data_IF_653623822187
#
_entry.id   IF_653623822187
#
_cell.length_a   1.000
_cell.length_b   1.000
_cell.length_c   1.000
_cell.angle_alpha   90.00
_cell.angle_beta   90.00
_cell.angle_gamma   90.00
#
_symmetry.space_group_name_H-M   'P 1'
#
loop_
_entity.id
_entity.type
_entity.pdbx_description
1 polymer ?
2 polymer ?
3 non-polymer ?
4 water ?
#
# COMPACT_ATOMS: atom_id res chain seq x y z
N UNK A 6 9.90 -15.31 -6.26
CA UNK A 6 8.78 -14.50 -5.81
C UNK A 6 7.84 -15.31 -4.92
N UNK A 7 7.85 -15.00 -3.63
CA UNK A 7 7.13 -15.78 -2.63
C UNK A 7 6.35 -14.84 -1.71
N UNK A 8 5.28 -15.39 -1.13
CA UNK A 8 4.51 -14.70 -0.10
C UNK A 8 4.88 -15.15 1.31
N UNK A 9 5.49 -16.31 1.47
CA UNK A 9 5.89 -16.80 2.78
C UNK A 9 6.69 -15.75 3.52
N UNK A 10 6.30 -15.48 4.77
CA UNK A 10 6.92 -14.46 5.58
C UNK A 10 6.19 -13.12 5.57
N UNK A 11 5.18 -12.98 4.72
CA UNK A 11 4.41 -11.75 4.61
C UNK A 11 3.05 -11.96 5.27
N UNK A 12 2.79 -11.23 6.34
CA UNK A 12 1.49 -11.25 6.99
C UNK A 12 0.57 -10.29 6.25
N UNK A 13 -0.53 -10.80 5.71
CA UNK A 13 -1.41 -10.06 4.82
C UNK A 13 -2.73 -9.76 5.51
N UNK A 14 -3.15 -8.50 5.46
CA UNK A 14 -4.40 -8.07 6.04
C UNK A 14 -5.20 -7.28 5.00
N UNK A 15 -6.45 -7.02 5.35
CA UNK A 15 -7.30 -6.14 4.55
C UNK A 15 -8.13 -5.28 5.49
N UNK A 16 -8.68 -4.21 4.93
CA UNK A 16 -9.56 -3.33 5.68
C UNK A 16 -10.62 -2.81 4.73
N UNK A 17 -11.87 -2.80 5.20
CA UNK A 17 -12.95 -2.26 4.40
C UNK A 17 -13.03 -0.75 4.61
N UNK A 18 -13.23 -0.03 3.50
CA UNK A 18 -13.26 1.43 3.54
C UNK A 18 -14.01 1.92 2.30
N UNK A 19 -14.53 3.14 2.38
CA UNK A 19 -15.11 3.82 1.23
C UNK A 19 -14.02 4.55 0.46
N UNK A 20 -14.26 4.74 -0.85
CA UNK A 20 -13.30 5.47 -1.67
C UNK A 20 -13.01 6.85 -1.08
N UNK A 21 -14.06 7.59 -0.70
CA UNK A 21 -13.84 8.92 -0.16
C UNK A 21 -13.10 8.93 1.17
N UNK A 22 -12.90 7.77 1.79
CA UNK A 22 -12.23 7.69 3.08
C UNK A 22 -10.77 7.27 2.98
N UNK A 23 -10.33 6.74 1.83
CA UNK A 23 -9.04 6.04 1.78
C UNK A 23 -7.90 6.89 2.32
N UNK A 24 -7.97 8.21 2.14
CA UNK A 24 -6.88 9.07 2.60
C UNK A 24 -6.92 9.22 4.11
N UNK A 25 -8.10 9.36 4.69
CA UNK A 25 -8.20 9.40 6.14
C UNK A 25 -7.78 8.05 6.74
N UNK A 26 -8.15 6.95 6.09
CA UNK A 26 -7.76 5.63 6.56
C UNK A 26 -6.25 5.44 6.47
N UNK A 27 -5.63 5.93 5.39
CA UNK A 27 -4.19 5.80 5.24
C UNK A 27 -3.47 6.54 6.36
N UNK A 28 -3.96 7.71 6.74
CA UNK A 28 -3.35 8.45 7.83
C UNK A 28 -3.41 7.67 9.14
N UNK A 29 -4.53 7.00 9.39
CA UNK A 29 -4.64 6.19 10.60
C UNK A 29 -3.54 5.12 10.65
N UNK A 30 -3.31 4.45 9.51
CA UNK A 30 -2.25 3.45 9.47
C UNK A 30 -0.88 4.08 9.70
N UNK A 31 -0.65 5.26 9.12
CA UNK A 31 0.60 5.98 9.39
C UNK A 31 0.81 6.17 10.89
N UNK A 32 -0.27 6.47 11.62
CA UNK A 32 -0.15 6.66 13.06
C UNK A 32 -0.20 5.36 13.85
N UNK A 33 -0.68 4.27 13.25
CA UNK A 33 -0.80 3.01 13.96
C UNK A 33 0.37 2.06 13.75
N UNK A 34 1.01 2.09 12.58
CA UNK A 34 2.05 1.12 12.26
C UNK A 34 3.44 1.71 12.49
N UNK A 35 4.39 0.82 12.81
CA UNK A 35 5.78 1.22 13.01
C UNK A 35 6.53 1.11 11.68
N UNK A 36 6.24 2.07 10.81
CA UNK A 36 6.80 2.06 9.47
C UNK A 36 8.27 2.45 9.52
N UNK A 37 9.15 1.57 9.04
CA UNK A 37 10.51 1.98 8.73
C UNK A 37 10.54 2.66 7.36
N UNK A 38 10.25 1.89 6.31
CA UNK A 38 9.99 2.44 4.99
C UNK A 38 8.74 1.79 4.42
N UNK A 39 7.99 2.56 3.63
CA UNK A 39 6.69 2.12 3.12
C UNK A 39 6.64 2.19 1.61
N UNK A 40 5.78 1.36 1.02
CA UNK A 40 5.44 1.43 -0.39
C UNK A 40 3.93 1.31 -0.53
N UNK A 41 3.34 2.21 -1.31
CA UNK A 41 1.89 2.33 -1.44
C UNK A 41 1.53 2.24 -2.92
N UNK A 42 0.67 1.28 -3.27
CA UNK A 42 0.37 0.99 -4.66
C UNK A 42 -0.98 1.55 -5.06
N UNK A 43 -1.03 2.21 -6.21
CA UNK A 43 -2.24 2.73 -6.81
C UNK A 43 -2.46 2.09 -8.17
N UNK A 44 -3.68 2.25 -8.68
CA UNK A 44 -4.07 1.58 -9.91
C UNK A 44 -3.86 2.42 -11.17
N UNK A 45 -3.57 3.71 -11.03
CA UNK A 45 -3.38 4.57 -12.19
C UNK A 45 -2.28 5.58 -11.91
N UNK A 46 -1.72 6.15 -12.97
CA UNK A 46 -0.62 7.09 -12.80
C UNK A 46 -1.09 8.35 -12.09
N UNK A 47 -2.17 8.96 -12.54
CA UNK A 47 -2.64 10.19 -11.91
C UNK A 47 -3.03 9.93 -10.46
N UNK A 48 -3.64 8.77 -10.19
CA UNK A 48 -3.92 8.41 -8.80
C UNK A 48 -2.65 8.42 -7.96
N UNK A 49 -1.53 7.96 -8.54
CA UNK A 49 -0.24 8.03 -7.85
C UNK A 49 0.15 9.48 -7.59
N UNK A 50 -0.09 10.35 -8.58
CA UNK A 50 0.29 11.76 -8.43
C UNK A 50 -0.50 12.43 -7.31
N UNK A 51 -1.82 12.33 -7.36
CA UNK A 51 -2.64 13.02 -6.37
C UNK A 51 -2.39 12.47 -4.97
N UNK A 52 -2.31 11.15 -4.81
CA UNK A 52 -2.02 10.60 -3.50
C UNK A 52 -0.74 11.17 -2.93
N UNK A 53 0.31 11.27 -3.75
CA UNK A 53 1.56 11.85 -3.27
C UNK A 53 1.33 13.24 -2.69
N UNK A 54 0.48 14.05 -3.33
CA UNK A 54 0.21 15.38 -2.83
C UNK A 54 -0.60 15.33 -1.54
N UNK A 55 -1.54 14.40 -1.44
CA UNK A 55 -2.33 14.29 -0.21
C UNK A 55 -1.46 13.89 0.98
N UNK A 56 -0.53 12.96 0.76
CA UNK A 56 0.36 12.55 1.84
C UNK A 56 1.24 13.71 2.27
N UNK A 57 1.64 14.56 1.31
CA UNK A 57 2.42 15.75 1.65
C UNK A 57 1.57 16.76 2.42
N UNK A 58 0.28 16.87 2.06
CA UNK A 58 -0.62 17.71 2.84
C UNK A 58 -0.68 17.24 4.29
N UNK A 59 -0.59 15.93 4.52
CA UNK A 59 -0.62 15.39 5.87
C UNK A 59 0.67 15.63 6.64
N UNK A 60 1.78 15.88 5.95
CA UNK A 60 3.02 16.23 6.60
C UNK A 60 4.14 15.22 6.47
N UNK A 61 3.92 14.11 5.75
CA UNK A 61 4.99 13.14 5.52
C UNK A 61 5.67 13.43 4.18
N UNK A 62 6.98 13.12 4.12
CA UNK A 62 7.74 13.09 2.87
C UNK A 62 7.18 12.03 1.93
N UNK A 63 7.29 12.28 0.63
CA UNK A 63 6.67 11.39 -0.35
C UNK A 63 7.45 11.40 -1.67
N UNK A 64 7.93 10.22 -2.08
CA UNK A 64 8.38 9.98 -3.44
C UNK A 64 7.26 9.34 -4.24
N UNK A 65 7.47 9.21 -5.54
CA UNK A 65 6.49 8.49 -6.34
C UNK A 65 7.07 8.16 -7.71
N UNK A 66 6.57 7.07 -8.29
CA UNK A 66 7.05 6.57 -9.57
C UNK A 66 5.86 5.97 -10.30
N UNK A 67 5.81 6.17 -11.62
CA UNK A 67 4.79 5.54 -12.44
C UNK A 67 5.35 5.31 -13.84
N UNK A 68 4.56 4.61 -14.66
CA UNK A 68 5.04 4.20 -15.96
C UNK A 68 5.29 5.40 -16.88
N UNK A 69 4.38 6.38 -16.87
CA UNK A 69 4.53 7.53 -17.75
C UNK A 69 5.77 8.35 -17.44
N UNK A 70 6.47 8.05 -16.34
CA UNK A 70 7.72 8.72 -16.05
C UNK A 70 8.82 8.25 -17.01
N UNK A 71 10.00 8.84 -16.86
CA UNK A 71 11.15 8.47 -17.67
C UNK A 71 12.07 7.55 -16.88
N UNK A 72 12.54 6.49 -17.52
CA UNK A 72 13.42 5.53 -16.85
C UNK A 72 14.56 6.23 -16.14
N UNK A 73 15.22 7.17 -16.84
CA UNK A 73 16.30 7.92 -16.21
C UNK A 73 15.82 8.62 -14.94
N UNK A 74 14.54 8.97 -14.89
CA UNK A 74 13.98 9.64 -13.71
C UNK A 74 13.69 8.66 -12.59
N UNK A 75 13.06 7.51 -12.92
CA UNK A 75 12.76 6.50 -11.92
C UNK A 75 14.02 6.03 -11.20
N UNK A 76 15.16 6.04 -11.88
CA UNK A 76 16.39 5.59 -11.24
C UNK A 76 16.78 6.49 -10.08
N UNK A 77 16.84 7.81 -10.32
CA UNK A 77 17.18 8.74 -9.27
C UNK A 77 16.26 8.57 -8.06
N UNK A 78 14.95 8.46 -8.33
CA UNK A 78 13.99 8.29 -7.24
C UNK A 78 14.26 7.00 -6.48
N UNK A 79 14.37 5.88 -7.19
CA UNK A 79 14.58 4.60 -6.52
C UNK A 79 15.88 4.60 -5.73
N UNK A 80 16.96 5.12 -6.31
CA UNK A 80 18.24 5.15 -5.61
C UNK A 80 18.13 5.95 -4.32
N UNK A 81 17.57 7.16 -4.40
CA UNK A 81 17.43 7.98 -3.20
C UNK A 81 16.55 7.28 -2.18
N UNK A 82 15.42 6.72 -2.62
CA UNK A 82 14.59 5.97 -1.68
C UNK A 82 15.39 4.88 -0.98
N UNK A 83 16.13 4.08 -1.76
CA UNK A 83 17.00 3.06 -1.20
C UNK A 83 17.86 3.61 -0.07
N UNK A 84 18.63 4.66 -0.36
CA UNK A 84 19.53 5.21 0.64
C UNK A 84 18.80 5.71 1.87
N UNK A 85 17.49 5.89 1.79
CA UNK A 85 16.69 6.26 2.95
C UNK A 85 16.40 7.73 3.10
N UNK A 86 16.42 8.51 2.01
CA UNK A 86 16.21 9.95 2.12
C UNK A 86 14.75 10.28 2.41
N UNK A 87 13.82 9.54 1.83
CA UNK A 87 12.41 9.71 2.08
C UNK A 87 11.82 8.36 2.46
N UNK A 88 10.82 8.33 3.34
CA UNK A 88 10.39 7.09 3.98
C UNK A 88 9.27 6.37 3.24
N UNK A 89 8.47 7.09 2.46
CA UNK A 89 7.31 6.52 1.81
C UNK A 89 7.41 6.70 0.30
N UNK A 90 6.96 5.68 -0.43
CA UNK A 90 6.97 5.71 -1.89
C UNK A 90 5.60 5.28 -2.39
N UNK A 91 4.98 6.12 -3.22
CA UNK A 91 3.78 5.76 -3.95
C UNK A 91 4.17 5.44 -5.39
N UNK A 92 3.59 4.38 -5.94
CA UNK A 92 3.96 4.03 -7.31
C UNK A 92 2.87 3.17 -7.93
N UNK A 93 2.87 3.15 -9.26
CA UNK A 93 1.96 2.32 -10.03
C UNK A 93 2.61 0.96 -10.29
N UNK A 94 2.19 0.28 -11.35
CA UNK A 94 2.77 -1.00 -11.73
C UNK A 94 3.83 -0.78 -12.80
N UNK A 95 4.94 -1.50 -12.67
CA UNK A 95 6.06 -1.39 -13.60
C UNK A 95 6.63 -2.77 -13.86
N UNK A 96 6.73 -3.14 -15.15
CA UNK A 96 7.32 -4.43 -15.50
C UNK A 96 8.75 -4.55 -14.95
N UNK A 97 9.50 -3.46 -14.96
CA UNK A 97 10.86 -3.44 -14.46
C UNK A 97 10.94 -2.43 -13.31
N UNK A 98 10.21 -2.71 -12.22
CA UNK A 98 10.20 -1.80 -11.08
C UNK A 98 11.56 -1.75 -10.39
N UNK A 99 12.09 -2.91 -10.02
CA UNK A 99 13.41 -2.96 -9.41
C UNK A 99 13.57 -3.97 -8.30
N UNK A 100 14.76 -4.02 -7.70
CA UNK A 100 15.01 -4.92 -6.59
C UNK A 100 14.12 -4.52 -5.41
N UNK A 101 14.02 -5.43 -4.43
CA UNK A 101 13.31 -5.15 -3.20
C UNK A 101 14.21 -4.38 -2.23
N UNK A 102 13.57 -3.59 -1.37
CA UNK A 102 14.27 -2.80 -0.37
C UNK A 102 14.19 -3.52 0.97
N UNK A 103 15.32 -3.59 1.67
CA UNK A 103 15.37 -4.31 2.92
C UNK A 103 14.67 -3.57 4.06
N UNK A 104 14.66 -2.24 4.00
CA UNK A 104 14.05 -1.44 5.06
C UNK A 104 12.55 -1.29 4.91
N UNK A 105 11.95 -1.86 3.86
CA UNK A 105 10.51 -1.75 3.64
C UNK A 105 9.83 -2.91 4.38
N UNK A 106 9.18 -2.59 5.49
CA UNK A 106 8.46 -3.59 6.28
C UNK A 106 6.95 -3.40 6.22
N UNK A 107 6.46 -2.49 5.39
CA UNK A 107 5.03 -2.24 5.25
C UNK A 107 4.73 -1.91 3.79
N UNK A 108 3.92 -2.74 3.15
CA UNK A 108 3.42 -2.48 1.81
C UNK A 108 1.91 -2.29 1.89
N UNK A 109 1.40 -1.32 1.16
CA UNK A 109 -0.01 -1.00 1.19
C UNK A 109 -0.55 -0.99 -0.24
N UNK A 110 -1.61 -1.77 -0.46
CA UNK A 110 -2.39 -1.66 -1.69
C UNK A 110 -3.47 -0.61 -1.43
N UNK A 111 -3.15 0.65 -1.71
CA UNK A 111 -4.14 1.71 -1.60
C UNK A 111 -5.34 1.42 -2.49
N UNK A 112 -5.10 0.82 -3.65
CA UNK A 112 -6.15 0.30 -4.51
C UNK A 112 -5.90 -1.19 -4.70
N UNK A 113 -6.97 -1.98 -4.60
CA UNK A 113 -6.80 -3.44 -4.70
C UNK A 113 -6.69 -3.86 -6.16
N UNK A 114 -5.68 -4.65 -6.52
CA UNK A 114 -5.55 -5.09 -7.91
C UNK A 114 -6.65 -6.06 -8.31
N UNK A 115 -6.79 -6.24 -9.62
CA UNK A 115 -7.82 -7.12 -10.17
C UNK A 115 -7.30 -8.52 -10.52
N UNK A 116 -6.05 -8.63 -10.93
CA UNK A 116 -5.46 -9.92 -11.29
C UNK A 116 -4.55 -10.42 -10.16
N UNK A 117 -4.44 -11.75 -10.06
CA UNK A 117 -3.62 -12.34 -9.01
C UNK A 117 -2.14 -12.12 -9.27
N UNK A 118 -1.73 -12.08 -10.54
CA UNK A 118 -0.32 -11.89 -10.86
C UNK A 118 0.16 -10.52 -10.40
N UNK A 119 -0.69 -9.49 -10.49
CA UNK A 119 -0.31 -8.16 -10.04
C UNK A 119 -0.16 -8.13 -8.52
N UNK A 120 -1.06 -8.78 -7.80
CA UNK A 120 -0.89 -8.89 -6.36
C UNK A 120 0.44 -9.53 -6.01
N UNK A 121 0.80 -10.61 -6.71
CA UNK A 121 2.08 -11.27 -6.44
C UNK A 121 3.26 -10.37 -6.76
N UNK A 122 3.15 -9.54 -7.80
CA UNK A 122 4.23 -8.62 -8.13
C UNK A 122 4.31 -7.48 -7.13
N UNK A 123 3.20 -7.16 -6.47
CA UNK A 123 3.23 -6.08 -5.48
C UNK A 123 3.70 -6.57 -4.12
N UNK A 124 3.18 -7.72 -3.68
CA UNK A 124 3.42 -8.22 -2.32
C UNK A 124 4.51 -9.29 -2.26
N UNK A 125 4.90 -9.86 -3.39
CA UNK A 125 5.90 -10.91 -3.37
C UNK A 125 7.25 -10.44 -2.88
N UNK A 126 8.04 -11.38 -2.39
CA UNK A 126 9.39 -11.13 -1.89
C UNK A 126 10.36 -12.05 -2.62
N UNK A 127 11.65 -11.72 -2.49
CA UNK A 127 12.74 -12.54 -3.04
C UNK A 127 13.27 -13.44 -1.93
N UNK A 128 13.02 -14.74 -2.05
CA UNK A 128 13.42 -15.68 -1.02
C UNK A 128 12.53 -15.62 0.19
N UNK A 129 12.12 -16.78 0.70
CA UNK A 129 11.21 -16.82 1.84
C UNK A 129 11.90 -16.47 3.15
N UNK A 130 13.20 -16.74 3.28
CA UNK A 130 13.92 -16.55 4.53
C UNK A 130 14.46 -15.14 4.63
N UNK A 131 14.38 -14.58 5.83
CA UNK A 131 14.92 -13.26 6.09
C UNK A 131 13.88 -12.16 6.15
N UNK A 132 13.43 -11.70 4.98
CA UNK A 132 12.51 -10.57 4.93
C UNK A 132 11.27 -10.84 5.77
N UNK A 133 10.86 -9.83 6.53
CA UNK A 133 9.68 -9.92 7.38
C UNK A 133 8.92 -8.60 7.32
N UNK A 134 7.65 -8.66 6.95
CA UNK A 134 6.85 -7.46 6.84
C UNK A 134 5.38 -7.78 6.86
N UNK A 135 4.58 -6.73 6.62
CA UNK A 135 3.14 -6.85 6.60
C UNK A 135 2.62 -6.15 5.35
N UNK A 136 1.50 -6.64 4.85
CA UNK A 136 0.78 -6.03 3.74
C UNK A 136 -0.63 -5.70 4.20
N UNK A 137 -1.09 -4.50 3.83
CA UNK A 137 -2.43 -4.04 4.17
C UNK A 137 -3.14 -3.68 2.87
N UNK A 138 -4.31 -4.28 2.65
CA UNK A 138 -5.10 -4.05 1.45
C UNK A 138 -6.35 -3.26 1.81
N UNK A 139 -6.52 -2.09 1.19
CA UNK A 139 -7.73 -1.29 1.34
C UNK A 139 -8.71 -1.70 0.26
N UNK A 140 -9.84 -2.28 0.65
CA UNK A 140 -10.80 -2.81 -0.30
C UNK A 140 -12.16 -2.16 -0.07
N UNK A 141 -12.80 -1.75 -1.16
CA UNK A 141 -14.16 -1.27 -1.08
C UNK A 141 -15.14 -2.43 -1.12
N UNK A 142 -16.41 -2.13 -0.87
CA UNK A 142 -17.45 -3.15 -1.00
C UNK A 142 -17.32 -3.87 -2.33
N UNK A 143 -17.11 -3.12 -3.41
CA UNK A 143 -17.01 -3.71 -4.74
C UNK A 143 -15.79 -4.63 -4.88
N UNK A 144 -14.69 -4.32 -4.19
CA UNK A 144 -13.47 -5.11 -4.33
C UNK A 144 -13.57 -6.51 -3.74
N UNK A 145 -14.64 -6.81 -3.00
CA UNK A 145 -14.69 -8.07 -2.25
C UNK A 145 -14.55 -9.28 -3.17
N UNK A 146 -15.23 -9.27 -4.32
CA UNK A 146 -15.15 -10.40 -5.24
C UNK A 146 -13.69 -10.70 -5.60
N UNK A 147 -12.92 -9.67 -5.97
CA UNK A 147 -11.52 -9.85 -6.31
C UNK A 147 -10.66 -10.27 -5.12
N UNK A 148 -11.13 -10.04 -3.89
CA UNK A 148 -10.34 -10.41 -2.72
C UNK A 148 -10.36 -11.93 -2.50
N UNK A 149 -11.54 -12.54 -2.54
CA UNK A 149 -11.63 -13.99 -2.38
C UNK A 149 -11.01 -14.71 -3.55
N UNK A 150 -11.26 -14.22 -4.78
CA UNK A 150 -10.71 -14.86 -5.96
C UNK A 150 -9.19 -14.79 -5.98
N UNK A 151 -8.61 -13.70 -5.48
CA UNK A 151 -7.16 -13.53 -5.56
C UNK A 151 -6.45 -14.49 -4.62
N UNK A 152 -6.98 -14.67 -3.40
CA UNK A 152 -6.32 -15.57 -2.47
C UNK A 152 -6.49 -17.02 -2.87
N UNK A 153 -7.65 -17.38 -3.41
CA UNK A 153 -7.85 -18.74 -3.88
C UNK A 153 -6.92 -19.05 -5.06
N UNK A 154 -6.80 -18.11 -6.01
CA UNK A 154 -5.90 -18.32 -7.14
C UNK A 154 -4.45 -18.40 -6.67
N UNK A 155 -4.13 -17.79 -5.54
CA UNK A 155 -2.77 -17.78 -5.02
C UNK A 155 -2.52 -18.87 -3.99
N UNK A 156 -3.56 -19.37 -3.32
CA UNK A 156 -3.36 -20.32 -2.25
C UNK A 156 -2.94 -19.72 -0.94
N UNK A 157 -3.07 -18.41 -0.77
CA UNK A 157 -2.75 -17.71 0.45
C UNK A 157 -4.04 -17.27 1.14
N UNK A 158 -3.90 -16.67 2.32
CA UNK A 158 -5.04 -16.18 3.07
C UNK A 158 -4.79 -14.74 3.49
N UNK A 159 -5.81 -13.90 3.33
CA UNK A 159 -5.76 -12.49 3.67
C UNK A 159 -6.79 -12.24 4.75
N UNK A 160 -6.33 -11.99 5.98
CA UNK A 160 -7.22 -11.90 7.15
C UNK A 160 -7.59 -10.45 7.44
N UNK A 161 -8.68 -10.25 8.17
CA UNK A 161 -9.04 -8.88 8.55
C UNK A 161 -8.03 -8.29 9.50
N UNK A 162 -7.79 -6.99 9.37
CA UNK A 162 -6.77 -6.36 10.20
C UNK A 162 -7.13 -6.52 11.67
N UNK A 163 -6.21 -6.86 12.55
CA UNK A 163 -6.52 -7.00 13.97
C UNK A 163 -6.40 -5.67 14.71
N UNK A 164 -6.94 -5.65 15.92
CA UNK A 164 -6.85 -4.45 16.75
C UNK A 164 -5.41 -4.02 16.95
N UNK A 165 -4.51 -4.99 17.17
CA UNK A 165 -3.09 -4.74 17.36
C UNK A 165 -2.29 -5.67 16.48
N UNK A 166 -1.34 -5.11 15.73
CA UNK A 166 -0.41 -5.88 14.91
C UNK A 166 0.88 -6.06 15.70
N UNK A 167 1.20 -7.30 16.02
CA UNK A 167 2.37 -7.57 16.84
C UNK A 167 3.64 -7.09 16.13
N UNK A 168 4.48 -6.29 16.78
CA UNK A 168 5.70 -5.82 16.13
C UNK A 168 6.56 -6.94 15.58
N UNK A 169 6.59 -8.09 16.25
CA UNK A 169 7.44 -9.20 15.80
C UNK A 169 7.10 -9.67 14.39
N UNK A 170 5.96 -9.26 13.84
CA UNK A 170 5.62 -9.64 12.46
C UNK A 170 6.26 -8.72 11.43
N UNK A 171 6.75 -7.54 11.83
CA UNK A 171 7.32 -6.62 10.85
C UNK A 171 8.37 -5.68 11.45
N UNK A 172 8.87 -5.95 12.66
CA UNK A 172 9.93 -5.15 13.24
C UNK A 172 11.11 -6.03 13.69
N UNK B 1 -11.05 5.22 -17.89
CA UNK B 1 -11.00 6.68 -17.84
C UNK B 1 -10.48 7.15 -16.47
N UNK B 2 -9.69 8.22 -16.48
CA UNK B 2 -9.12 8.78 -15.27
C UNK B 2 -10.09 9.84 -14.73
N UNK B 3 -10.83 9.46 -13.69
CA UNK B 3 -11.77 10.35 -13.02
C UNK B 3 -11.08 11.09 -11.87
N UNK B 4 -11.79 12.07 -11.31
CA UNK B 4 -11.33 12.73 -10.10
C UNK B 4 -11.64 11.84 -8.89
N UNK B 5 -10.60 11.34 -8.20
CA UNK B 5 -10.84 10.43 -7.09
C UNK B 5 -11.71 11.07 -6.01
N UNK B 6 -12.49 10.22 -5.34
CA UNK B 6 -13.35 10.70 -4.26
C UNK B 6 -12.54 11.21 -3.07
N UNK B 7 -11.38 10.62 -2.79
CA UNK B 7 -10.59 11.03 -1.63
C UNK B 7 -9.81 12.31 -1.87
N UNK B 8 -9.64 12.72 -3.13
CA UNK B 8 -8.98 13.98 -3.42
C UNK B 8 -9.86 15.19 -3.14
N UNK B 9 -11.12 14.97 -2.78
CA UNK B 9 -12.10 16.04 -2.64
C UNK B 9 -12.26 16.46 -1.19
N UNK B 10 -12.44 15.50 -0.28
CA UNK B 10 -12.78 15.81 1.10
C UNK B 10 -11.53 16.11 1.91
N UNK B 11 -11.74 16.77 3.05
CA UNK B 11 -10.63 17.18 3.90
C UNK B 11 -9.78 15.96 4.29
N UNK B 12 -8.46 15.99 4.06
CA UNK B 12 -7.63 14.82 4.39
C UNK B 12 -7.22 14.74 5.85
N UNK B 13 -7.21 15.87 6.56
CA UNK B 13 -6.71 15.95 7.94
C UNK B 13 -7.90 15.97 8.89
N UNK B 14 -8.31 14.79 9.34
CA UNK B 14 -9.30 14.64 10.40
C UNK B 14 -8.72 13.73 11.47
N UNK B 15 -9.04 14.01 12.72
CA UNK B 15 -8.49 13.25 13.83
C UNK B 15 -9.34 12.01 14.09
N UNK B 16 -8.73 11.04 14.76
CA UNK B 16 -9.39 9.79 15.04
C UNK B 16 -9.12 8.74 13.98
N UNK B 17 -9.83 7.63 14.11
CA UNK B 17 -9.66 6.52 13.19
C UNK B 17 -9.35 5.21 13.88
N UNK B 18 -10.07 4.17 13.49
CA UNK B 18 -9.87 2.82 14.04
C UNK B 18 -10.55 1.83 13.10
N UNK B 19 -10.41 0.55 13.44
CA UNK B 19 -11.04 -0.53 12.68
C UNK B 19 -11.80 -1.43 13.63
N UNK B 20 -12.94 -1.93 13.18
CA UNK B 20 -13.79 -2.76 14.02
C UNK B 20 -13.50 -4.23 13.78
N UNK B 21 -14.24 -5.09 14.48
CA UNK B 21 -14.03 -6.53 14.41
C UNK B 21 -14.07 -7.04 12.98
N UNK B 22 -14.94 -6.46 12.14
CA UNK B 22 -15.10 -6.90 10.76
C UNK B 22 -14.04 -6.33 9.82
N UNK B 23 -13.04 -5.63 10.34
CA UNK B 23 -12.04 -5.01 9.49
C UNK B 23 -12.51 -3.78 8.74
N UNK B 24 -13.69 -3.25 9.08
CA UNK B 24 -14.20 -2.05 8.45
C UNK B 24 -13.69 -0.81 9.18
N UNK B 25 -13.22 0.17 8.41
CA UNK B 25 -12.65 1.38 8.98
C UNK B 25 -13.73 2.30 9.53
N UNK B 26 -13.38 2.99 10.62
CA UNK B 26 -14.28 3.97 11.25
C UNK B 26 -13.59 5.32 11.22
N UNK B 27 -14.09 6.22 10.37
CA UNK B 27 -13.44 7.50 10.16
C UNK B 27 -13.92 8.60 11.07
#
# INVERSE_FOLDING_TARGET
>A
GPHMELTLKGVTQYYAFVQERQKVHCLNTLFSKLQINQSIIFCNSTQRVELLAKKITELGYCCYYIHAKMAQAHRNRVFHDFRQGLCRNLVCSDLFTRGIDVQAVNVVINFDFPRMAETYLHRIGRSGRFGHLGIAINLITYEDRFDLHRIEKELGTEIKPIPKVIDPALYV
>B
DENLPEWAIENPSKLGGSFDASGAFHG
#
